data_IF_147878411614
#
_entry.id   IF_147878411614
#
_cell.length_a   1.000
_cell.length_b   1.000
_cell.length_c   1.000
_cell.angle_alpha   90.00
_cell.angle_beta   90.00
_cell.angle_gamma   90.00
#
_symmetry.space_group_name_H-M   'P 1'
#
loop_
_entity.id
_entity.type
_entity.pdbx_description
1 polymer ?
#
# COMPACT_ATOMS: atom_id res chain seq x y z
N UNK A 1 6.99 41.07 7.45
CA UNK A 1 6.05 40.30 6.75
C UNK A 1 4.77 41.17 6.88
N UNK A 2 4.44 41.07 4.81
CA UNK A 2 3.02 42.00 4.71
C UNK A 2 1.94 40.69 5.00
N UNK A 3 0.79 41.56 5.56
CA UNK A 3 -0.45 40.62 5.62
C UNK A 3 -1.33 39.62 4.23
N UNK A 4 -0.56 39.42 3.46
CA UNK A 4 -1.06 39.14 2.03
C UNK A 4 -0.92 37.38 2.41
N UNK A 5 0.75 37.03 3.00
CA UNK A 5 1.36 35.87 3.29
C UNK A 5 0.21 34.87 4.07
N UNK A 6 -0.34 35.33 5.22
CA UNK A 6 -0.81 34.73 6.48
C UNK A 6 -2.00 34.36 5.89
N UNK A 7 -2.81 35.02 4.94
CA UNK A 7 -3.70 34.75 4.22
C UNK A 7 -3.73 33.40 3.15
N UNK A 8 -2.81 33.81 2.61
CA UNK A 8 -2.15 32.93 1.39
C UNK A 8 -1.93 31.78 2.24
N UNK A 9 -1.38 31.50 3.20
CA UNK A 9 -0.29 30.44 3.81
C UNK A 9 -1.87 29.48 4.39
N UNK A 10 -2.93 29.74 5.04
CA UNK A 10 -3.77 29.26 5.24
C UNK A 10 -4.50 28.33 4.20
N UNK A 11 -4.81 28.93 2.87
CA UNK A 11 -4.97 28.40 1.60
C UNK A 11 -3.79 27.42 0.70
N UNK A 12 -2.93 27.28 1.23
CA UNK A 12 -1.92 26.73 0.36
C UNK A 12 -1.92 24.86 0.58
N UNK A 13 -3.24 24.01 1.83
CA UNK A 13 -3.02 22.93 2.10
C UNK A 13 -4.37 22.96 0.67
N UNK A 14 -5.37 23.43 0.84
CA UNK A 14 -6.73 23.44 0.22
C UNK A 14 -6.26 23.72 -1.41
N UNK A 15 -5.18 24.72 -1.57
CA UNK A 15 -4.90 24.70 -2.81
C UNK A 15 -4.07 23.05 -3.49
N UNK A 16 -3.06 22.94 -2.47
CA UNK A 16 -2.50 21.47 -3.01
C UNK A 16 -3.25 20.39 -3.30
N UNK A 17 -4.25 20.62 -2.70
CA UNK A 17 -5.42 19.51 -2.72
C UNK A 17 -6.30 19.46 -3.81
N UNK A 18 -5.96 20.84 -4.90
CA UNK A 18 -6.86 20.84 -5.79
C UNK A 18 -8.85 21.52 -5.28
N UNK A 19 -8.74 21.65 -3.94
CA UNK A 19 -9.90 21.87 -3.42
C UNK A 19 -10.09 22.94 -3.20
N UNK A 20 -9.24 24.31 -3.88
CA UNK A 20 -9.97 25.98 -4.07
C UNK A 20 -10.54 26.08 -5.28
N UNK A 21 -11.67 26.80 -5.31
CA UNK A 21 -12.71 27.52 -6.56
C UNK A 21 -11.42 28.02 -7.50
N UNK A 22 -11.94 28.22 -8.87
CA UNK A 22 -10.98 28.46 -9.78
C UNK A 22 -10.32 30.46 -9.10
N UNK A 23 -11.29 31.17 -8.46
CA UNK A 23 -10.65 32.70 -8.27
C UNK A 23 -10.06 32.49 -6.77
N UNK A 24 -10.21 31.51 -5.94
CA UNK A 24 -9.12 31.24 -4.86
C UNK A 24 -8.06 30.77 -5.59
N UNK A 25 -7.84 30.00 -6.63
CA UNK A 25 -6.57 29.24 -6.96
C UNK A 25 -5.52 30.02 -7.90
N UNK A 26 -6.77 31.04 -8.32
CA UNK A 26 -6.03 32.15 -9.39
C UNK A 26 -5.10 32.98 -8.33
N UNK A 27 -5.67 33.68 -7.16
CA UNK A 27 -5.40 34.46 -6.29
C UNK A 27 -3.96 33.68 -5.69
N UNK A 28 -3.84 32.56 -5.08
CA UNK A 28 -2.88 31.90 -4.72
C UNK A 28 -1.65 31.85 -5.80
N UNK A 29 -1.93 31.41 -6.77
CA UNK A 29 -1.30 31.43 -7.86
C UNK A 29 -0.28 32.53 -7.92
N UNK A 30 -1.33 33.99 -8.14
CA UNK A 30 -0.62 35.19 -8.59
C UNK A 30 0.31 35.76 -7.45
N UNK A 31 0.14 35.10 -6.09
CA UNK A 31 0.91 35.26 -5.18
C UNK A 31 2.06 34.46 -4.59
N UNK A 32 2.68 33.12 -5.38
CA UNK A 32 3.55 32.70 -5.53
C UNK A 32 4.27 32.77 -6.68
N UNK A 33 3.88 33.73 -7.46
CA UNK A 33 4.63 34.00 -8.53
C UNK A 33 5.76 35.27 -7.72
N UNK A 34 5.17 35.97 -6.79
CA UNK A 34 6.63 37.11 -6.16
C UNK A 34 6.62 37.10 -5.12
N UNK A 35 6.06 35.68 -4.09
CA UNK A 35 6.43 35.27 -3.12
C UNK A 35 7.51 33.40 -2.63
N UNK A 36 8.69 33.92 -2.60
CA UNK A 36 9.38 32.83 -2.34
C UNK A 36 9.16 31.82 -1.03
N UNK A 37 8.85 32.42 -0.27
CA UNK A 37 8.86 31.89 1.23
C UNK A 37 7.80 30.93 0.88
N UNK A 38 6.25 31.21 0.49
CA UNK A 38 4.87 30.79 -0.01
C UNK A 38 5.30 29.42 -0.93
N UNK A 39 6.31 29.73 -2.15
CA UNK A 39 6.52 28.53 -3.03
C UNK A 39 7.05 27.59 -2.14
N UNK A 40 8.60 28.23 -1.36
CA UNK A 40 9.00 26.81 -0.67
C UNK A 40 8.07 25.96 0.26
N UNK A 41 7.18 26.59 1.26
CA UNK A 41 6.31 25.75 1.58
C UNK A 41 5.42 25.13 0.88
N UNK A 42 5.19 25.61 0.07
CA UNK A 42 3.62 24.62 -0.97
C UNK A 42 5.10 23.53 -1.40
N UNK A 43 6.22 23.90 -1.76
CA UNK A 43 6.57 22.95 -2.57
C UNK A 43 7.19 21.72 -0.95
N UNK A 44 7.09 22.16 0.35
CA UNK A 44 7.63 21.13 1.05
C UNK A 44 6.24 20.48 1.43
N UNK A 45 5.22 21.01 1.25
CA UNK A 45 3.99 20.26 1.61
C UNK A 45 3.86 19.09 0.27
N UNK A 46 3.68 19.81 -1.08
CA UNK A 46 3.62 18.73 -1.95
C UNK A 46 4.54 17.74 -1.84
N UNK A 47 5.89 17.40 -1.42
CA UNK A 47 7.14 16.40 -1.43
C UNK A 47 6.29 15.41 0.08
N UNK A 48 5.39 15.57 0.83
CA UNK A 48 5.03 15.86 2.13
C UNK A 48 3.79 14.42 1.48
N UNK A 49 3.05 15.03 0.87
CA UNK A 49 2.21 14.34 -0.09
C UNK A 49 2.11 13.65 -0.81
N UNK A 50 3.54 13.56 -1.44
CA UNK A 50 3.75 12.75 -2.83
C UNK A 50 4.25 11.44 -1.89
N UNK A 51 5.25 12.22 -0.98
CA UNK A 51 5.35 10.60 0.18
C UNK A 51 4.35 10.02 0.94
N UNK A 52 3.25 10.86 1.07
CA UNK A 52 2.10 9.24 1.46
C UNK A 52 1.01 8.84 0.41
N UNK A 53 1.54 9.59 -0.73
CA UNK A 53 0.80 9.00 -1.35
C UNK A 53 1.35 7.49 -2.20
N UNK A 54 2.61 7.55 -2.14
CA UNK A 54 3.78 6.57 -2.73
C UNK A 54 3.21 5.53 -1.26
N UNK A 55 2.94 6.00 -0.37
CA UNK A 55 2.98 4.74 0.87
C UNK A 55 1.91 4.24 0.86
N UNK A 56 0.60 4.77 0.78
CA UNK A 56 -0.87 4.42 0.66
C UNK A 56 -0.77 3.32 -0.68
N UNK A 57 0.06 3.21 -2.21
CA UNK A 57 -0.56 3.12 -3.09
C UNK A 57 0.06 1.47 -2.96
N UNK A 58 1.28 1.52 -2.68
CA UNK A 58 1.98 0.19 -2.14
C UNK A 58 1.40 -0.47 -1.12
N UNK A 59 0.24 0.01 0.04
CA UNK A 59 0.11 -0.66 0.72
C UNK A 59 -1.34 -1.40 0.08
N UNK A 60 -1.99 -0.53 -0.84
CA UNK A 60 -2.99 -0.73 -1.68
C UNK A 60 -3.05 -2.20 -2.35
N UNK A 61 -1.41 -2.19 -3.14
CA UNK A 61 -1.09 -3.12 -4.37
C UNK A 61 -0.80 -4.50 -3.49
N UNK A 62 -0.71 -4.46 -2.46
CA UNK A 62 -0.19 -5.72 -1.05
C UNK A 62 -1.59 -6.17 -0.52
N UNK A 63 -2.38 -5.68 -0.80
CA UNK A 63 -3.91 -5.80 -0.21
C UNK A 63 -4.74 -6.66 -1.00
N UNK A 64 -4.68 -5.90 -2.45
CA UNK A 64 -5.17 -6.75 -3.22
C UNK A 64 -5.09 -8.03 -3.62
N UNK A 65 -3.16 -8.37 -3.61
CA UNK A 65 -3.40 -9.95 -3.45
C UNK A 65 -3.33 -11.16 -2.38
N UNK A 66 -4.05 -10.70 -1.41
CA UNK A 66 -4.92 -10.64 -0.52
C UNK A 66 -6.36 -11.73 -0.85
N UNK A 67 -6.30 -12.64 -1.32
CA UNK A 67 -7.37 -13.92 -1.56
C UNK A 67 -8.01 -13.82 -0.67
N UNK A 68 -9.08 -13.42 -0.16
CA UNK A 68 -10.39 -13.39 0.79
C UNK A 68 -11.23 -14.64 0.13
N UNK A 69 -10.97 -15.83 0.24
CA UNK A 69 -11.57 -16.52 0.17
C UNK A 69 -13.08 -16.89 1.04
N UNK A 70 -14.19 -16.07 0.44
CA UNK A 70 -15.79 -15.58 0.78
C UNK A 70 -16.17 -16.98 0.95
N UNK A 71 -16.33 -18.09 2.00
CA UNK A 71 -17.34 -19.34 1.51
C UNK A 71 -18.63 -18.68 1.73
N UNK A 72 -19.25 -19.30 0.60
CA UNK A 72 -20.78 -19.67 0.36
C UNK A 72 -21.67 -18.25 -0.31
N UNK A 73 -21.81 -19.10 -1.38
CA UNK A 73 -22.74 -19.35 -2.22
C UNK A 73 -23.92 -20.20 -2.75
N UNK A 74 -24.71 -21.14 -1.88
CA UNK A 74 -25.12 -21.96 -2.02
C UNK A 74 -26.28 -21.88 -2.66
N UNK A 75 -25.63 -22.17 -4.38
CA UNK A 75 -26.88 -22.11 -5.91
C UNK A 75 -27.98 -23.43 -5.61
N UNK A 76 -29.30 -23.02 -5.11
CA UNK A 76 -30.34 -24.03 -5.11
C UNK A 76 -30.40 -24.96 -6.40
N UNK A 77 -30.31 -26.20 -6.33
CA UNK A 77 -30.10 -26.99 -7.78
C UNK A 77 -31.35 -28.21 -7.01
N UNK A 78 -32.70 -28.10 -8.78
CA UNK A 78 -33.52 -29.03 -7.77
C UNK A 78 -33.12 -30.66 -7.78
N UNK A 79 -34.02 -30.93 -6.61
CA UNK A 79 -33.48 -31.89 -5.75
C UNK A 79 -34.16 -33.78 -6.66
N UNK A 80 -34.57 -33.92 -7.35
CA UNK A 80 -35.54 -34.81 -7.96
C UNK A 80 -34.38 -35.93 -8.62
N UNK A 81 -33.61 -35.76 -9.39
CA UNK A 81 -32.82 -36.39 -10.01
C UNK A 81 -31.46 -36.82 -9.18
N UNK A 82 -31.04 -37.32 -8.10
CA UNK A 82 -29.84 -37.40 -7.36
C UNK A 82 -29.96 -38.07 -6.11
N UNK A 83 -30.96 -38.62 -6.08
CA UNK A 83 -31.52 -39.60 -5.16
C UNK A 83 -30.86 -41.27 -5.22
N UNK A 84 -30.44 -41.83 -6.64
CA UNK A 84 -29.59 -43.10 -6.58
C UNK A 84 -28.25 -42.51 -6.35
N UNK A 85 -27.56 -41.57 -6.43
CA UNK A 85 -26.24 -41.25 -6.49
C UNK A 85 -25.70 -40.85 -4.80
N UNK A 86 -26.75 -40.85 -4.06
CA UNK A 86 -26.33 -40.19 -2.60
C UNK A 86 -25.64 -41.60 -1.53
N UNK A 87 -25.94 -43.09 -1.60
CA UNK A 87 -25.00 -44.06 -0.90
C UNK A 87 -23.56 -44.52 -1.44
N UNK A 88 -23.24 -43.88 -3.05
CA UNK A 88 -21.99 -44.08 -3.02
C UNK A 88 -21.22 -42.68 -2.28
N UNK A 89 -21.45 -41.66 -2.36
CA UNK A 89 -21.22 -40.38 -1.86
C UNK A 89 -20.66 -40.63 -0.44
N UNK A 90 -22.04 -41.47 0.34
CA UNK A 90 -21.50 -41.55 1.99
C UNK A 90 -20.72 -42.47 2.29
N UNK A 91 -20.62 -43.30 1.43
CA UNK A 91 -19.01 -44.57 1.65
C UNK A 91 -18.06 -43.88 1.60
N UNK A 92 -17.75 -42.53 0.40
CA UNK A 92 -16.55 -41.93 -0.33
C UNK A 92 -16.39 -40.75 1.01
N UNK A 93 -17.38 -40.44 1.57
CA UNK A 93 -17.52 -39.58 2.54
C UNK A 93 -16.93 -39.74 4.32
N UNK A 94 -17.46 -41.14 4.44
CA UNK A 94 -17.16 -41.60 5.78
C UNK A 94 -15.76 -41.99 5.66
N UNK A 95 -15.30 -42.70 4.48
CA UNK A 95 -13.75 -43.01 4.32
C UNK A 95 -12.92 -41.94 4.34
N UNK A 96 -13.33 -40.77 3.89
CA UNK A 96 -12.52 -39.15 3.69
C UNK A 96 -12.40 -39.05 4.84
N UNK A 97 -13.54 -38.74 5.56
CA UNK A 97 -13.53 -38.45 7.57
C UNK A 97 -12.47 -38.74 7.89
N UNK A 98 -12.13 -40.29 8.13
CA UNK A 98 -11.72 -40.83 9.11
C UNK A 98 -10.31 -40.74 8.16
N UNK A 99 -10.13 -40.61 6.86
CA UNK A 99 -8.67 -40.32 6.56
C UNK A 99 -8.12 -39.08 7.05
N UNK A 100 -8.85 -38.03 7.06
CA UNK A 100 -9.06 -36.32 7.67
C UNK A 100 -8.47 -36.09 8.80
N UNK A 101 -8.86 -37.46 9.32
CA UNK A 101 -8.91 -37.45 10.86
C UNK A 101 -7.64 -37.68 10.89
N UNK A 102 -7.32 -38.77 10.82
CA UNK A 102 -5.58 -39.69 10.44
C UNK A 102 -4.43 -38.03 10.13
N UNK A 103 -4.90 -38.03 8.85
CA UNK A 103 -3.82 -36.90 8.64
C UNK A 103 -4.45 -35.48 9.07
N UNK A 104 -3.82 -34.70 10.16
CA UNK A 104 -4.32 -34.10 10.27
C UNK A 104 -3.47 -33.04 9.39
N UNK A 105 -3.81 -31.88 8.15
CA UNK A 105 -3.37 -30.95 7.71
C UNK A 105 -2.98 -29.84 8.43
N UNK A 106 -1.83 -29.74 8.97
CA UNK A 106 -1.22 -28.52 9.68
C UNK A 106 -1.87 -27.15 8.58
N UNK A 107 -3.33 -26.92 9.35
CA UNK A 107 -4.17 -25.65 8.25
C UNK A 107 -3.36 -24.69 9.04
N UNK A 108 -2.58 -24.09 7.99
CA UNK A 108 -1.25 -22.55 8.78
C UNK A 108 -2.81 -21.39 9.06
N UNK A 109 -3.46 -21.36 10.02
CA UNK A 109 -4.40 -20.49 10.42
C UNK A 109 -3.99 -19.18 10.69
N UNK A 110 -4.02 -17.98 9.44
CA UNK A 110 -3.25 -17.09 8.93
C UNK A 110 -3.81 -16.25 10.63
N UNK A 111 -2.62 -16.48 11.29
CA UNK A 111 -2.54 -15.31 12.60
C UNK A 111 -2.83 -13.96 12.56
N UNK A 112 -3.76 -13.29 12.89
CA UNK A 112 -3.74 -11.85 12.61
C UNK A 112 -2.50 -11.19 12.99
N UNK A 113 -2.08 -11.41 13.77
CA UNK A 113 -0.35 -11.19 14.48
C UNK A 113 1.06 -10.90 13.56
N UNK A 114 0.53 -11.93 12.35
CA UNK A 114 1.51 -12.31 11.38
C UNK A 114 0.97 -11.39 9.83
N UNK A 115 -0.46 -11.00 9.49
CA UNK A 115 -1.14 -9.85 8.98
C UNK A 115 -0.33 -8.73 9.50
N UNK A 116 -0.69 -8.45 10.56
CA UNK A 116 -0.44 -6.92 11.28
C UNK A 116 1.48 -6.93 11.25
N UNK A 117 2.01 -7.71 11.22
CA UNK A 117 3.38 -7.54 10.88
C UNK A 117 3.92 -7.50 9.56
N UNK A 118 3.17 -7.93 8.90
CA UNK A 118 3.40 -8.25 7.12
C UNK A 118 3.00 -6.60 6.92
N UNK A 119 1.84 -6.17 7.34
CA UNK A 119 1.39 -4.51 6.99
C UNK A 119 2.42 -3.86 7.72
N UNK A 120 2.90 -3.69 8.93
CA UNK A 120 4.05 -3.27 9.29
C UNK A 120 5.47 -2.94 8.72
N UNK A 121 5.95 -4.02 8.27
CA UNK A 121 7.46 -4.59 7.26
C UNK A 121 6.85 -3.41 6.02
N UNK A 122 5.93 -3.84 5.59
CA UNK A 122 5.38 -3.37 4.27
C UNK A 122 5.49 -1.64 4.08
N UNK A 123 4.60 -1.14 4.89
CA UNK A 123 4.99 0.32 5.34
C UNK A 123 6.22 0.68 5.87
N UNK A 124 6.82 0.33 6.55
CA UNK A 124 7.93 0.85 7.17
C UNK A 124 9.30 0.62 5.85
N UNK A 125 8.97 -0.70 5.09
CA UNK A 125 9.97 -0.42 3.36
C UNK A 125 9.39 0.61 2.33
N UNK A 126 8.28 0.46 2.59
CA UNK A 126 7.97 1.13 1.59
C UNK A 126 8.25 2.98 2.15
N UNK A 127 8.33 3.59 3.03
CA UNK A 127 8.73 4.85 3.63
C UNK A 127 10.11 4.33 3.22
N UNK A 128 11.04 3.73 3.92
CA UNK A 128 12.52 4.08 3.47
C UNK A 128 12.74 3.99 1.86
N UNK A 129 11.68 3.39 1.18
CA UNK A 129 12.32 3.08 -0.38
C UNK A 129 11.96 4.93 -1.10
N UNK A 130 10.74 5.03 -0.28
CA UNK A 130 10.37 6.52 -1.18
C UNK A 130 11.52 8.31 -0.51
N UNK A 131 11.72 7.67 0.82
CA UNK A 131 12.50 8.31 1.70
C UNK A 131 14.40 8.40 0.61
N UNK A 132 14.48 7.42 0.26
CA UNK A 132 15.33 6.42 -0.78
C UNK A 132 15.66 7.40 -2.55
N UNK A 133 14.40 7.09 -2.76
CA UNK A 133 14.59 7.48 -3.99
C UNK A 133 14.13 9.58 -4.16
N UNK A 134 13.84 10.16 -3.03
CA UNK A 134 14.09 11.72 -2.76
C UNK A 134 15.14 11.71 -3.00
N UNK A 135 16.54 11.15 -2.34
CA UNK A 135 17.84 11.37 -2.04
C UNK A 135 18.16 11.18 -3.60
N UNK A 136 18.51 10.49 -4.34
CA UNK A 136 18.31 9.71 -5.16
C UNK A 136 18.63 11.05 -6.82
N UNK A 137 17.76 12.21 -6.49
CA UNK A 137 17.96 13.41 -7.36
C UNK A 137 18.86 13.95 -6.68
N UNK A 138 19.85 13.69 -5.32
CA UNK A 138 21.17 14.41 -5.52
C UNK A 138 22.07 13.34 -5.69
N UNK A 139 23.32 14.44 -6.84
CA UNK A 139 24.28 13.32 -7.22
C UNK A 139 25.14 12.86 -5.91
N UNK A 140 25.40 14.02 -4.78
CA UNK A 140 26.75 13.69 -3.75
C UNK A 140 25.98 12.45 -2.74
N UNK A 141 24.57 11.79 -2.89
CA UNK A 141 23.86 10.94 -2.35
C UNK A 141 24.22 9.67 -2.87
N UNK A 142 24.57 9.50 -3.89
CA UNK A 142 24.41 8.05 -4.77
C UNK A 142 25.26 7.05 -3.75
N UNK A 143 26.10 7.15 -2.84
CA UNK A 143 26.58 6.17 -2.38
C UNK A 143 25.86 5.63 -0.99
N UNK A 144 25.40 6.70 -0.72
CA UNK A 144 23.95 6.21 0.75
C UNK A 144 22.93 6.03 -0.05
N UNK A 145 21.95 6.06 -1.06
CA UNK A 145 21.49 5.56 -1.48
C UNK A 145 21.40 3.90 -1.99
N UNK A 146 22.49 3.96 -2.83
CA UNK A 146 22.89 2.60 -3.07
C UNK A 146 22.52 1.65 -1.59
N UNK A 147 23.67 2.08 -0.38
CA UNK A 147 23.35 1.18 0.68
C UNK A 147 22.07 1.09 1.31
N UNK A 148 20.93 2.12 0.86
CA UNK A 148 19.43 2.23 1.42
C UNK A 148 18.91 1.28 0.62
N UNK A 149 19.02 1.01 -0.14
CA UNK A 149 18.84 0.29 -1.46
C UNK A 149 18.99 -1.25 -0.75
N UNK A 150 20.58 -1.72 -0.69
CA UNK A 150 20.59 -2.94 -0.04
C UNK A 150 20.47 -2.87 1.27
N UNK A 151 20.07 -2.05 2.42
CA UNK A 151 19.26 -2.49 3.55
C UNK A 151 18.17 -2.39 2.98
N UNK A 152 17.06 -2.02 2.28
CA UNK A 152 15.32 -2.64 2.04
C UNK A 152 15.29 -3.87 1.78
N UNK A 153 16.40 -4.35 0.95
CA UNK A 153 16.12 -5.93 -0.12
C UNK A 153 17.14 -6.86 1.25
N UNK A 154 17.42 -6.48 2.18
CA UNK A 154 17.87 -7.70 2.94
C UNK A 154 17.21 -7.71 4.63
N UNK A 155 16.65 -6.15 4.89
CA UNK A 155 15.87 -6.83 5.76
C UNK A 155 14.59 -6.77 5.32
N UNK A 156 13.77 -6.17 4.23
CA UNK A 156 12.22 -6.38 3.85
C UNK A 156 12.55 -7.28 2.52
N UNK A 157 12.55 -8.41 2.80
CA UNK A 157 13.12 -9.12 1.35
C UNK A 157 11.93 -9.20 0.40
N UNK A 158 10.72 -9.65 1.72
CA UNK A 158 9.32 -10.16 0.99
C UNK A 158 8.59 -9.12 0.56
N UNK A 159 8.82 -7.85 0.49
CA UNK A 159 7.70 -6.69 0.35
C UNK A 159 7.74 -5.76 -1.20
N UNK A 160 7.03 -5.42 -1.65
CA UNK A 160 7.11 -4.82 -2.79
C UNK A 160 8.15 -4.01 -2.80
N UNK A 161 8.35 -3.00 -1.94
CA UNK A 161 9.47 -2.55 -2.05
C UNK A 161 10.63 -2.76 -2.35
N UNK A 162 11.10 -3.87 -1.53
CA UNK A 162 12.30 -4.40 -1.65
C UNK A 162 12.68 -4.85 -3.40
N UNK A 163 11.56 -5.70 -3.85
CA UNK A 163 11.54 -5.70 -5.10
C UNK A 163 11.67 -4.51 -6.39
N UNK A 164 11.18 -3.18 -5.61
CA UNK A 164 11.38 -2.14 -6.72
C UNK A 164 13.15 -1.83 -5.87
N UNK A 165 13.77 -1.74 -5.01
CA UNK A 165 14.38 -1.72 -4.78
C UNK A 165 15.99 -2.20 -5.83
N UNK A 166 15.74 -3.93 -5.65
CA UNK A 166 16.55 -4.95 -6.08
C UNK A 166 16.50 -3.47 -7.70
N UNK A 167 15.73 -3.37 -8.71
CA UNK A 167 15.60 -3.03 -10.16
C UNK A 167 16.18 -1.96 -9.96
N UNK A 168 16.63 -1.36 -9.09
CA UNK A 168 17.03 -0.01 -9.02
C UNK A 168 19.08 0.30 -8.85
N UNK A 169 18.91 -0.99 -8.25
CA UNK A 169 20.46 -1.16 -8.01
C UNK A 169 21.19 -2.27 -9.03
N UNK A 170 20.41 -2.55 -10.23
CA UNK A 170 21.21 -3.13 -11.76
C UNK A 170 21.33 -1.85 -12.24
#
# INVERSE_FOLDING_TARGET
MEKPCEKIEEMLVDFADGLLSTGESNKVAKHLENCELCRETLGALQKSLALAGAIWDDGLAETKDIRIIIPGKIRNIPWTRYAAAAAGIILLLTTSIVWRTLMKPVEKEINFAEIERRITEAGNAARLLAATELLAEYPDAQTIVKDQYRYIVETYPETSAANKAKLKMQ
#
